data_IF_402289064739
#
_entry.id   IF_402289064739
#
_cell.length_a   1.000
_cell.length_b   1.000
_cell.length_c   1.000
_cell.angle_alpha   90.00
_cell.angle_beta   90.00
_cell.angle_gamma   90.00
#
_symmetry.space_group_name_H-M   'P 1'
#
loop_
_entity.id
_entity.type
_entity.pdbx_description
1 polymer ?
#
# COMPACT_ATOMS: atom_id res chain seq x y z
N UNK A 1 52.90 16.94 -48.15
CA UNK A 1 51.98 17.42 -47.83
C UNK A 1 50.53 16.18 -48.14
N UNK A 2 49.89 15.43 -46.97
CA UNK A 2 48.91 14.85 -46.80
C UNK A 2 48.76 13.96 -45.65
N UNK A 3 49.86 13.89 -44.73
CA UNK A 3 49.50 13.31 -43.18
C UNK A 3 47.86 13.53 -42.51
N UNK A 4 47.87 15.29 -42.24
CA UNK A 4 47.06 15.86 -41.59
C UNK A 4 45.35 15.09 -41.90
N UNK A 5 45.11 14.96 -43.19
CA UNK A 5 43.56 14.61 -43.42
C UNK A 5 43.57 13.02 -42.48
N UNK A 6 44.58 12.14 -42.67
CA UNK A 6 44.09 11.00 -42.03
C UNK A 6 43.78 11.12 -40.76
N UNK A 7 44.29 11.64 -39.75
CA UNK A 7 44.60 12.23 -38.48
C UNK A 7 43.35 12.99 -37.68
N UNK A 8 42.90 14.01 -39.15
CA UNK A 8 41.35 14.95 -38.56
C UNK A 8 40.38 13.52 -38.88
N UNK A 9 40.57 12.84 -39.66
CA UNK A 9 39.33 11.62 -40.44
C UNK A 9 39.67 10.68 -39.02
N UNK A 10 40.76 10.61 -38.73
CA UNK A 10 40.60 9.07 -37.19
C UNK A 10 39.78 10.00 -36.02
N UNK A 11 40.29 11.44 -35.25
CA UNK A 11 40.43 12.02 -34.53
C UNK A 11 37.82 12.07 -34.83
N UNK A 12 37.73 12.89 -36.01
CA UNK A 12 35.98 12.31 -36.33
C UNK A 12 35.43 11.21 -35.65
N UNK A 13 35.79 9.73 -36.33
CA UNK A 13 35.70 9.40 -36.04
C UNK A 13 35.16 8.28 -34.51
N UNK A 14 36.51 8.96 -33.62
CA UNK A 14 36.79 8.68 -32.47
C UNK A 14 35.47 9.27 -31.48
N UNK A 15 35.64 10.32 -31.79
CA UNK A 15 34.19 11.31 -31.12
C UNK A 15 32.78 10.65 -31.57
N UNK A 16 32.71 10.32 -32.84
CA UNK A 16 31.69 9.25 -32.84
C UNK A 16 31.37 8.23 -31.90
N UNK A 17 32.68 7.82 -32.31
CA UNK A 17 32.00 6.15 -31.04
C UNK A 17 32.16 6.85 -29.72
N UNK A 18 32.71 7.82 -28.98
CA UNK A 18 32.56 8.35 -27.40
C UNK A 18 31.18 9.08 -27.36
N UNK A 19 30.69 10.14 -28.25
CA UNK A 19 29.10 10.41 -28.63
C UNK A 19 27.87 9.19 -28.54
N UNK A 20 28.66 7.87 -29.45
CA UNK A 20 27.65 6.94 -29.33
C UNK A 20 27.61 6.41 -28.18
N UNK A 21 28.44 5.97 -27.33
CA UNK A 21 29.02 5.44 -26.02
C UNK A 21 28.51 6.11 -25.04
N UNK A 22 28.45 7.64 -24.77
CA UNK A 22 27.38 8.50 -24.23
C UNK A 22 26.08 8.43 -24.02
N UNK A 23 25.48 8.54 -25.16
CA UNK A 23 24.17 7.94 -25.70
C UNK A 23 23.87 6.87 -25.65
N UNK A 24 24.58 5.82 -25.31
CA UNK A 24 23.99 4.04 -25.03
C UNK A 24 24.15 4.32 -23.08
N UNK A 25 25.04 4.56 -22.71
CA UNK A 25 25.20 5.05 -20.88
C UNK A 25 23.66 5.54 -20.64
N UNK A 26 23.60 6.81 -21.11
CA UNK A 26 21.85 7.71 -20.94
C UNK A 26 21.02 7.03 -21.63
N UNK A 27 20.50 5.99 -22.77
CA UNK A 27 19.77 5.39 -22.34
C UNK A 27 19.76 4.44 -21.71
N UNK A 28 19.88 3.72 -20.95
CA UNK A 28 20.40 2.79 -20.16
C UNK A 28 19.98 3.24 -18.91
N UNK A 29 20.40 4.59 -18.35
CA UNK A 29 20.09 5.36 -17.00
C UNK A 29 18.40 5.87 -17.50
N UNK A 30 17.82 6.33 -18.51
CA UNK A 30 16.91 6.76 -19.08
C UNK A 30 15.97 5.85 -19.04
N UNK A 31 16.41 4.73 -19.27
CA UNK A 31 15.87 3.10 -19.77
C UNK A 31 14.62 3.20 -19.13
N UNK A 32 13.15 3.46 -18.79
CA UNK A 32 12.24 2.96 -17.97
C UNK A 32 12.15 1.60 -17.58
N UNK A 33 13.15 0.41 -17.87
CA UNK A 33 12.92 -0.90 -16.95
C UNK A 33 14.43 -0.96 -16.49
N UNK A 34 15.19 0.19 -16.68
CA UNK A 34 17.19 -0.49 -16.07
C UNK A 34 17.45 -0.38 -14.55
N UNK A 35 16.60 0.71 -13.86
CA UNK A 35 17.06 0.41 -11.97
C UNK A 35 16.15 1.26 -11.25
N UNK A 36 14.93 2.34 -11.79
CA UNK A 36 13.54 2.75 -11.21
C UNK A 36 12.38 1.80 -10.98
N UNK A 37 12.65 0.84 -11.63
CA UNK A 37 11.98 -0.35 -11.29
C UNK A 37 12.27 -1.39 -10.38
N UNK A 38 13.60 -1.72 -9.94
CA UNK A 38 13.89 -2.37 -8.58
C UNK A 38 13.78 -1.90 -7.46
N UNK A 39 14.01 -0.95 -7.47
CA UNK A 39 13.55 -0.11 -6.38
C UNK A 39 12.10 0.44 -5.79
N UNK A 40 11.22 0.67 -7.33
CA UNK A 40 9.62 0.38 -7.33
C UNK A 40 9.24 -0.98 -6.76
N UNK A 41 9.99 -1.72 -6.99
CA UNK A 41 9.33 -3.37 -6.75
C UNK A 41 9.55 -3.60 -5.09
N UNK A 42 10.51 -3.07 -4.66
CA UNK A 42 10.79 -3.42 -3.46
C UNK A 42 9.79 -2.52 -1.98
N UNK A 43 9.73 -1.28 -2.68
CA UNK A 43 8.76 -0.42 -2.11
C UNK A 43 7.23 -0.89 -2.05
N UNK A 44 6.66 -1.44 -3.00
CA UNK A 44 5.51 -2.57 -3.07
C UNK A 44 5.60 -3.42 -2.24
N UNK A 45 6.47 -4.19 -2.57
CA UNK A 45 6.62 -5.35 -1.51
C UNK A 45 7.24 -4.70 -0.17
N UNK A 46 7.29 -4.07 0.48
CA UNK A 46 7.24 -3.44 1.63
C UNK A 46 6.18 -2.86 2.24
N UNK A 47 5.20 -2.40 1.27
CA UNK A 47 3.98 -1.43 1.57
C UNK A 47 2.96 -2.96 1.70
N UNK A 48 3.14 -3.63 0.75
CA UNK A 48 2.38 -5.10 0.53
C UNK A 48 2.46 -5.93 1.80
N UNK A 49 3.52 -5.65 2.40
CA UNK A 49 3.99 -6.63 3.66
C UNK A 49 3.14 -5.70 4.56
N UNK A 50 3.33 -4.94 5.11
CA UNK A 50 3.37 -4.35 6.18
C UNK A 50 1.39 -4.20 5.79
N UNK A 51 0.44 -4.26 5.16
CA UNK A 51 -0.62 -4.02 4.63
C UNK A 51 -1.33 -5.50 5.33
N UNK A 52 -0.34 -6.93 4.46
CA UNK A 52 -0.82 -8.10 5.26
C UNK A 52 -0.50 -8.04 7.17
N UNK A 53 0.67 -7.89 7.71
CA UNK A 53 0.88 -7.24 9.07
C UNK A 53 -0.04 -6.85 9.66
N UNK A 54 -1.08 -5.58 8.74
CA UNK A 54 -2.25 -4.79 9.31
C UNK A 54 -3.37 -5.80 10.01
N UNK A 55 -3.64 -6.26 8.51
CA UNK A 55 -4.06 -7.12 8.18
C UNK A 55 -4.58 -8.69 8.97
N UNK A 56 -3.46 -9.35 9.35
CA UNK A 56 -3.13 -10.71 9.95
C UNK A 56 -3.26 -10.35 11.67
N UNK A 57 -2.89 -9.09 12.25
CA UNK A 57 -3.60 -8.63 13.42
C UNK A 57 -4.91 -8.24 13.81
N UNK A 58 -5.54 -7.42 12.19
CA UNK A 58 -6.92 -7.41 12.32
C UNK A 58 -7.75 -8.52 12.43
N UNK A 59 -7.47 -9.57 11.80
CA UNK A 59 -8.39 -10.51 12.03
C UNK A 59 -7.83 -11.21 13.32
N UNK A 60 -6.72 -11.20 13.83
CA UNK A 60 -6.59 -11.90 15.29
C UNK A 60 -7.62 -11.66 16.34
N UNK A 61 -7.86 -10.23 16.09
CA UNK A 61 -8.34 -9.04 16.51
C UNK A 61 -9.99 -9.53 16.67
N UNK A 62 -10.41 -9.73 15.76
CA UNK A 62 -11.92 -10.04 15.21
C UNK A 62 -11.89 -11.62 15.75
N UNK A 63 -11.56 -12.11 15.45
CA UNK A 63 -11.74 -13.88 15.74
C UNK A 63 -11.52 -13.63 17.53
N UNK A 64 -10.88 -12.88 17.74
CA UNK A 64 -11.33 -12.79 19.62
C UNK A 64 -12.60 -11.96 20.04
N UNK A 65 -12.88 -11.05 19.11
CA UNK A 65 -14.19 -10.38 19.72
C UNK A 65 -15.44 -11.47 18.86
N UNK A 66 -15.34 -12.16 17.89
CA UNK A 66 -16.13 -13.21 17.95
C UNK A 66 -16.25 -14.46 19.02
N UNK A 67 -15.44 -14.82 19.54
CA UNK A 67 -14.37 -15.81 20.48
C UNK A 67 -15.36 -15.19 21.66
N UNK A 68 -15.54 -14.09 21.98
CA UNK A 68 -15.86 -13.47 23.08
C UNK A 68 -17.36 -13.24 22.91
N UNK A 69 -17.60 -12.52 22.05
CA UNK A 69 -19.91 -12.91 21.44
C UNK A 69 -20.41 -13.94 21.66
N UNK A 70 -19.18 -14.82 21.27
CA UNK A 70 -20.18 -16.27 21.28
C UNK A 70 -20.20 -17.27 22.75
N UNK A 71 -19.04 -17.11 23.55
CA UNK A 71 -18.73 -17.80 24.65
C UNK A 71 -19.27 -17.49 25.74
N UNK A 72 -19.16 -15.91 25.70
CA UNK A 72 -20.21 -14.68 27.03
C UNK A 72 -21.79 -14.30 26.78
N UNK A 73 -22.67 -15.18 27.27
CA UNK A 73 -24.02 -14.72 26.79
C UNK A 73 -24.12 -12.88 27.37
N UNK A 74 -23.25 -13.16 28.53
CA UNK A 74 -23.73 -11.57 29.09
C UNK A 74 -22.83 -10.42 28.62
N UNK A 75 -21.76 -11.09 28.11
CA UNK A 75 -21.15 -9.94 27.00
C UNK A 75 -21.79 -9.65 25.88
N UNK A 76 -22.51 -10.58 25.33
CA UNK A 76 -23.22 -10.85 23.87
C UNK A 76 -24.50 -9.55 24.22
N UNK A 77 -25.20 -10.02 25.26
CA UNK A 77 -26.58 -9.06 26.11
C UNK A 77 -25.75 -7.17 25.94
N UNK A 78 -24.89 -7.00 26.94
CA UNK A 78 -24.39 -6.20 27.01
C UNK A 78 -24.21 -5.00 25.38
N UNK A 79 -23.55 -5.97 24.60
CA UNK A 79 -23.45 -5.18 23.11
C UNK A 79 -24.39 -4.95 22.51
N UNK A 80 -25.36 -6.16 22.95
CA UNK A 80 -27.02 -6.04 21.88
C UNK A 80 -27.52 -5.09 22.53
N UNK A 81 -27.60 -4.55 24.22
CA UNK A 81 -28.36 -3.25 24.65
C UNK A 81 -27.54 -2.32 24.30
N UNK A 82 -26.31 -1.90 24.62
CA UNK A 82 -25.56 -0.67 24.03
C UNK A 82 -25.29 0.04 22.77
N UNK A 83 -24.86 -1.24 22.12
CA UNK A 83 -24.55 -1.13 20.66
C UNK A 83 -25.67 -1.07 20.07
N UNK A 84 -26.99 -1.71 19.72
CA UNK A 84 -27.60 -1.63 18.65
C UNK A 84 -28.96 -1.76 19.45
N UNK A 85 -29.27 -1.15 20.52
CA UNK A 85 -30.53 -0.86 21.38
C UNK A 85 -31.25 -2.41 21.75
N UNK A 86 -31.05 -3.49 21.34
CA UNK A 86 -31.85 -5.14 21.42
C UNK A 86 -32.20 -4.95 22.66
N UNK A 87 -33.38 -5.19 22.84
CA UNK A 87 -34.14 -5.81 24.21
C UNK A 87 -35.06 -7.49 23.66
N UNK A 88 -34.84 -8.09 25.22
CA UNK A 88 -35.87 -9.21 25.03
C UNK A 88 -37.05 -9.12 24.21
N UNK A 89 -37.17 -10.24 23.91
CA UNK A 89 -39.03 -10.49 23.52
C UNK A 89 -40.01 -9.93 24.28
N UNK A 90 -39.58 -9.75 25.87
CA UNK A 90 -40.42 -9.53 27.05
C UNK A 90 -40.51 -8.60 27.85
N UNK A 91 -39.22 -7.44 26.91
CA UNK A 91 -39.07 -6.36 27.99
C UNK A 91 -39.68 -4.79 27.30
N UNK A 92 -40.00 -3.92 28.02
CA UNK A 92 -40.60 -3.01 27.49
C UNK A 92 -39.36 -1.69 27.64
N UNK A 93 -39.08 -0.89 26.75
CA UNK A 93 -38.09 0.00 26.95
C UNK A 93 -39.08 1.62 27.02
N UNK A 94 -38.36 2.17 28.19
CA UNK A 94 -39.76 2.92 28.64
C UNK A 94 -38.07 4.37 28.11
N UNK A 95 -38.50 5.41 26.66
CA UNK A 95 -38.23 6.05 26.17
C UNK A 95 -38.44 7.83 26.97
N UNK A 96 -37.90 8.03 28.23
CA UNK A 96 -37.96 9.62 28.17
C UNK A 96 -37.71 11.07 27.72
N UNK A 97 -37.02 11.00 26.69
CA UNK A 97 -36.95 11.80 25.78
C UNK A 97 -38.10 12.39 24.54
N UNK A 98 -39.14 11.33 24.73
CA UNK A 98 -40.47 11.78 23.62
C UNK A 98 -41.67 12.60 24.76
N UNK A 99 -41.21 12.39 26.19
CA UNK A 99 -42.06 13.11 27.03
C UNK A 99 -42.17 14.76 27.69
N UNK A 100 -41.57 15.45 26.34
CA UNK A 100 -41.84 16.67 26.45
C UNK A 100 -42.19 17.15 25.30
N UNK A 101 -43.07 17.61 25.05
CA UNK A 101 -44.00 18.09 23.86
C UNK A 101 -45.32 18.65 24.56
N UNK A 102 -45.41 19.65 25.01
CA UNK A 102 -46.61 20.69 25.83
C UNK A 102 -47.62 20.85 24.69
#
# INVERSE_FOLDING_TARGET
>A
MNLDFSIREKRKLGNIIIAALLFLVIWILFSPWGLVKHVRINNELETVRQSNRELIEKNRLLEEEITRLTSDPVYLEEIARKKFGLVRKNELVFDFSKTKEH
#
